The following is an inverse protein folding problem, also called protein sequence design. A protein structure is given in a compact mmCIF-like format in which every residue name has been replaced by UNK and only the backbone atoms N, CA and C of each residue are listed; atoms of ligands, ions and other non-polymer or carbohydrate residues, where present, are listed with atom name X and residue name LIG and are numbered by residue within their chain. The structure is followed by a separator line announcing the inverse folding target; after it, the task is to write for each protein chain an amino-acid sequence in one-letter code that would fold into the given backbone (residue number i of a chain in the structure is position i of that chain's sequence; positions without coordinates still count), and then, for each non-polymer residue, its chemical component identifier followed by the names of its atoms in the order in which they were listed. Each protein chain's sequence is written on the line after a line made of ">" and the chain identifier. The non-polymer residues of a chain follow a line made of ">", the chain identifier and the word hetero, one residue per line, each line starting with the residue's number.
data_IF_663256425429
#
_entry.id   IF_663256425429
#
_cell.length_a   1.000
_cell.length_b   1.000
_cell.length_c   1.000
_cell.angle_alpha   90.00
_cell.angle_beta   90.00
_cell.angle_gamma   90.00
#
_symmetry.space_group_name_H-M   'P 1'
#
loop_
_entity.id
_entity.type
_entity.pdbx_description
1 polymer ?
#
# COMPACT_ATOMS: atom_id res chain seq x y z
N UNK A 1 8.66 -6.26 16.14
CA UNK A 1 8.65 -5.83 17.25
C UNK A 1 8.28 -4.39 17.13
N UNK A 2 8.75 -3.86 15.96
CA UNK A 2 8.82 -1.66 15.69
C UNK A 2 7.18 -1.41 15.43
N UNK A 3 6.03 -2.42 15.29
CA UNK A 3 4.89 -1.95 15.55
C UNK A 3 4.01 -2.12 16.10
N UNK A 4 4.64 -3.04 17.06
CA UNK A 4 3.46 -3.20 18.84
C UNK A 4 3.02 -1.83 19.14
N UNK A 5 2.02 -1.30 19.44
CA UNK A 5 1.45 -0.34 20.64
C UNK A 5 0.47 0.25 19.64
N UNK A 6 0.76 0.30 18.19
CA UNK A 6 0.61 1.18 16.90
C UNK A 6 -0.67 0.40 15.87
N UNK A 7 -2.28 1.45 16.19
CA UNK A 7 -3.06 1.33 14.86
C UNK A 7 -2.55 0.94 13.85
N UNK A 8 -2.32 -0.69 13.23
CA UNK A 8 -2.20 -0.56 11.79
C UNK A 8 -2.86 -0.54 10.51
N UNK A 9 -2.97 0.16 9.77
CA UNK A 9 -4.16 0.08 8.10
C UNK A 9 -3.47 -0.79 7.64
N UNK A 10 -4.09 -2.08 7.04
CA UNK A 10 -3.16 -2.63 5.74
C UNK A 10 -4.25 -2.75 4.60
N UNK A 11 -3.81 -1.89 3.57
CA UNK A 11 -4.35 -1.43 2.16
C UNK A 11 -3.54 -2.64 1.15
N UNK A 12 -4.49 -3.62 0.71
CA UNK A 12 -4.19 -4.27 -0.45
C UNK A 12 -4.87 -3.85 -1.51
N UNK A 13 -3.65 -3.41 -2.56
CA UNK A 13 -3.85 -2.72 -3.87
C UNK A 13 -3.37 -2.95 -5.32
N UNK A 14 -3.40 -2.69 -6.31
CA UNK A 14 -2.55 -2.44 -7.27
C UNK A 14 -2.85 -0.85 -8.55
N UNK A 15 -1.76 -0.64 -8.85
CA UNK A 15 -1.58 0.85 -9.24
C UNK A 15 -2.54 1.28 -10.48
N UNK A 16 -3.26 -0.16 -11.24
CA UNK A 16 -4.30 0.28 -12.02
C UNK A 16 -5.93 0.06 -11.60
N UNK A 17 -6.21 -0.30 -10.94
CA UNK A 17 -6.98 -0.53 -10.00
C UNK A 17 -8.15 1.11 -9.83
N UNK A 18 -9.16 0.88 -10.44
CA UNK A 18 -9.50 1.84 -10.35
C UNK A 18 -10.20 2.80 -8.79
N UNK A 19 -10.87 1.14 -8.59
CA UNK A 19 -11.51 1.44 -7.11
C UNK A 19 -10.21 1.64 -5.84
N UNK A 20 -9.27 1.40 -6.02
CA UNK A 20 -8.15 1.41 -4.83
C UNK A 20 -7.78 3.04 -5.67
N UNK A 21 -7.87 4.09 -7.08
CA UNK A 21 -7.03 5.20 -6.85
C UNK A 21 -8.72 5.99 -6.30
N UNK A 22 -9.52 5.49 -6.19
CA UNK A 22 -10.55 6.51 -5.58
C UNK A 22 -10.43 6.76 -4.11
N UNK A 23 -9.55 5.18 -3.48
CA UNK A 23 -9.94 5.23 -2.05
C UNK A 23 -8.13 5.81 -1.83
N UNK A 24 -7.48 6.07 -2.61
CA UNK A 24 -5.70 6.36 -2.35
C UNK A 24 -6.01 7.59 -1.81
N UNK A 25 -6.28 8.94 -1.95
CA UNK A 25 -6.31 10.18 -1.63
C UNK A 25 -6.79 10.37 -0.27
N UNK A 26 -7.71 9.34 -0.01
CA UNK A 26 -8.09 9.15 1.82
C UNK A 26 -7.27 8.56 2.53
N UNK A 27 -6.30 7.54 2.02
CA UNK A 27 -5.31 6.58 3.08
C UNK A 27 -4.08 7.61 2.86
N UNK A 28 -4.11 8.50 1.98
CA UNK A 28 -2.72 9.52 2.05
C UNK A 28 -3.34 10.53 3.16
N UNK A 29 -4.41 10.98 2.94
CA UNK A 29 -5.13 11.65 4.25
C UNK A 29 -4.75 11.86 5.57
N UNK A 30 -5.24 9.86 5.38
CA UNK A 30 -4.98 9.36 7.20
C UNK A 30 -3.57 9.38 7.49
N UNK A 31 -3.01 8.88 6.82
CA UNK A 31 -1.39 8.50 7.00
C UNK A 31 -0.87 9.67 7.17
N UNK A 32 -1.04 10.87 6.60
CA UNK A 32 -0.08 12.32 7.14
C UNK A 32 -1.42 12.76 8.48
N UNK A 33 -2.18 12.64 8.47
CA UNK A 33 -2.93 13.26 9.83
C UNK A 33 -3.03 12.64 10.68
N UNK A 34 -2.78 11.34 10.75
CA UNK A 34 -2.72 10.60 12.30
C UNK A 34 -1.13 9.78 12.30
N UNK A 35 0.08 9.86 11.38
CA UNK A 35 1.55 9.23 12.02
C UNK A 35 2.04 9.72 13.01
N UNK A 36 1.47 11.04 13.99
CA UNK A 36 2.00 11.64 15.08
C UNK A 36 1.17 10.83 16.34
N UNK A 37 -0.14 10.13 15.50
CA UNK A 37 -0.78 10.01 16.86
C UNK A 37 -0.99 7.83 17.00
N UNK A 38 0.00 7.29 16.18
CA UNK A 38 0.13 5.58 16.35
C UNK A 38 -0.62 5.17 14.88
N UNK A 39 -1.00 6.17 13.95
CA UNK A 39 -1.81 4.93 13.22
C UNK A 39 -0.24 5.05 12.02
N UNK A 40 -0.15 3.61 11.53
CA UNK A 40 0.77 3.47 10.16
C UNK A 40 -0.17 3.05 9.13
N UNK A 41 -0.01 3.28 8.80
CA UNK A 41 -0.70 3.00 7.03
C UNK A 41 0.45 1.53 6.17
N UNK A 42 0.33 0.79 5.70
CA UNK A 42 0.89 0.12 4.88
C UNK A 42 0.20 -0.34 3.89
N UNK A 43 0.85 -0.08 2.53
CA UNK A 43 0.04 -0.88 1.61
C UNK A 43 1.14 -2.03 1.03
N UNK A 44 -0.37 -3.18 0.42
CA UNK A 44 0.47 -4.39 0.03
C UNK A 44 0.11 -4.35 -1.25
N UNK A 45 1.31 -3.92 -2.22
CA UNK A 45 0.99 -4.01 -3.70
C UNK A 45 1.20 -5.67 -3.96
N UNK A 46 -0.25 -5.93 -4.24
CA UNK A 46 -0.45 -7.54 -4.43
C UNK A 46 -0.92 -7.13 -6.22
N UNK A 47 -0.52 -7.55 -7.46
CA UNK A 47 -0.34 -7.35 -8.85
C UNK A 47 -1.66 -8.16 -9.65
N UNK A 48 -2.46 -7.34 -9.93
CA UNK A 48 -3.61 -7.91 -10.68
C UNK A 48 -3.10 -8.28 -12.51
N UNK A 49 -1.89 -8.01 -12.85
CA UNK A 49 -1.46 -8.43 -14.04
C UNK A 49 -0.03 -8.41 -13.94
N UNK A 50 0.46 -9.16 -14.89
CA UNK A 50 1.68 -9.77 -14.89
C UNK A 50 2.62 -8.37 -15.15
N UNK A 51 2.38 -7.49 -16.26
CA UNK A 51 3.50 -6.59 -15.70
C UNK A 51 3.72 -5.05 -14.22
N UNK A 52 2.40 -5.85 -13.65
CA UNK A 52 2.44 -4.89 -12.14
C UNK A 52 3.31 -5.96 -11.66
N UNK A 53 4.12 -6.71 -11.76
CA UNK A 53 5.01 -7.30 -10.95
C UNK A 53 6.50 -6.62 -11.37
N UNK A 54 6.87 -6.04 -11.96
CA UNK A 54 7.89 -5.18 -12.30
C UNK A 54 8.13 -4.28 -11.01
N UNK A 55 9.30 -4.31 -10.17
CA UNK A 55 9.62 -3.59 -9.72
C UNK A 55 9.83 -1.75 -9.91
N UNK A 56 10.20 -2.00 -11.11
CA UNK A 56 10.12 -0.77 -11.48
C UNK A 56 9.44 0.62 -12.17
N UNK A 57 7.96 -0.50 -12.35
CA UNK A 57 6.90 0.25 -13.00
C UNK A 57 6.15 0.28 -11.19
N UNK A 58 5.90 -0.33 -10.21
CA UNK A 58 5.74 -0.22 -9.11
C UNK A 58 6.23 1.07 -8.63
N UNK A 59 7.75 1.54 -8.23
CA UNK A 59 8.38 2.36 -7.70
C UNK A 59 8.08 4.19 -8.22
N UNK A 60 7.73 3.78 -10.24
CA UNK A 60 7.07 4.36 -10.49
C UNK A 60 5.94 5.30 -10.41
N UNK A 61 5.19 4.22 -10.30
CA UNK A 61 3.65 4.59 -9.77
C UNK A 61 3.54 4.74 -8.56
N UNK A 62 4.11 4.18 -7.60
CA UNK A 62 4.73 4.97 -6.47
C UNK A 62 4.81 6.53 -6.05
N UNK A 63 5.85 6.75 -6.81
CA UNK A 63 5.97 8.10 -7.23
C UNK A 63 5.17 8.71 -7.61
N UNK A 64 4.69 8.64 -8.74
CA UNK A 64 3.83 9.61 -9.44
C UNK A 64 2.17 9.90 -8.82
N UNK A 65 1.67 8.39 -8.15
CA UNK A 65 0.53 8.62 -7.25
C UNK A 65 0.57 9.30 -5.88
N UNK A 66 2.19 9.93 -5.14
CA UNK A 66 2.00 10.28 -3.96
C UNK A 66 2.09 8.96 -2.86
N UNK A 67 2.24 7.96 -2.96
CA UNK A 67 1.88 7.07 -2.37
C UNK A 67 3.56 7.22 -1.42
N UNK A 68 2.88 7.80 0.01
CA UNK A 68 4.32 8.30 0.86
C UNK A 68 4.72 6.91 2.04
N UNK A 69 3.51 6.55 2.35
CA UNK A 69 3.55 6.12 3.31
C UNK A 69 4.31 4.48 3.10
N UNK A 70 4.83 3.20 3.90
CA UNK A 70 5.93 2.22 3.28
C UNK A 70 4.66 1.35 2.46
N UNK A 71 5.07 0.52 1.46
CA UNK A 71 4.78 -0.44 0.35
C UNK A 71 5.53 -1.60 0.50
N UNK A 72 4.73 -2.26 0.58
CA UNK A 72 5.27 -3.94 0.61
C UNK A 72 4.89 -4.43 -0.80
N UNK A 73 5.81 -4.61 -1.39
CA UNK A 73 5.93 -5.49 -3.11
C UNK A 73 5.29 -6.74 -2.80
N UNK A 74 4.41 -7.68 -3.13
CA UNK A 74 3.79 -8.60 -2.92
C UNK A 74 3.60 -9.10 -4.54
N UNK A 75 4.32 -9.38 -5.36
CA UNK A 75 4.54 -9.90 -6.35
C UNK A 75 3.82 -11.39 -6.77
N UNK A 76 3.91 -12.35 -5.52
CA UNK A 76 3.85 -13.45 -5.26
C UNK A 76 2.44 -13.89 -4.87
N UNK A 77 2.43 -12.91 -3.85
CA UNK A 77 0.78 -13.02 -3.41
C UNK A 77 0.42 -13.59 -2.21
N UNK A 78 1.78 -13.95 -2.00
CA UNK A 78 2.71 -14.48 -0.58
C UNK A 78 1.42 -13.52 0.93
N UNK A 79 1.57 -12.43 0.75
CA UNK A 79 0.94 -11.07 2.08
C UNK A 79 -0.64 -11.24 1.69
N UNK A 80 -0.98 -11.75 0.95
CA UNK A 80 -2.54 -11.41 0.16
C UNK A 80 -3.20 -12.65 0.54
N UNK A 81 -2.45 -14.03 0.24
CA UNK A 81 -3.14 -15.26 1.09
C UNK A 81 -2.62 -15.09 2.44
N UNK A 82 -1.58 -14.63 2.91
CA UNK A 82 -1.17 -14.98 4.35
C UNK A 82 -2.58 -14.54 5.53
N UNK A 83 -3.29 -13.40 4.90
CA UNK A 83 -4.57 -12.88 5.43
C UNK A 83 -5.89 -13.27 4.97
N UNK A 84 -5.82 -14.74 4.71
CA UNK A 84 -6.89 -15.50 4.96
C UNK A 84 -6.58 -17.16 5.63
#
# INVERSE_FOLDING_TARGET
>A
AALRGKVILVSFWTYTCINWMRVQPYLRAWAEKYKGQGLVVIGVHSPEFRFERNIDNVRREVKALGVDYPVAVDSEGSIWRGFN
#
